data_IF_275803884468
#
_entry.id   IF_275803884468
#
_cell.length_a   1.000
_cell.length_b   1.000
_cell.length_c   1.000
_cell.angle_alpha   90.00
_cell.angle_beta   90.00
_cell.angle_gamma   90.00
#
_symmetry.space_group_name_H-M   'P 1'
#
loop_
_entity.id
_entity.type
_entity.pdbx_description
1 polymer ?
#
# COMPACT_ATOMS: atom_id res chain seq x y z
N UNK A 1 -17.55 2.75 -4.14
CA UNK A 1 -17.93 2.69 -2.31
C UNK A 1 -16.93 4.00 -2.12
N UNK A 2 -17.66 4.80 -0.69
CA UNK A 2 -16.58 5.35 0.30
C UNK A 2 -15.87 5.04 1.08
N UNK A 3 -15.16 5.18 1.32
CA UNK A 3 -14.75 4.17 2.39
C UNK A 3 -14.96 4.34 3.40
N UNK A 4 -15.02 5.51 3.78
CA UNK A 4 -16.04 6.33 4.91
C UNK A 4 -17.40 5.73 5.08
N UNK A 5 -18.20 5.10 4.58
CA UNK A 5 -19.62 4.68 4.10
C UNK A 5 -19.38 3.04 4.61
N UNK A 6 -18.55 2.48 5.02
CA UNK A 6 -17.75 1.18 5.07
C UNK A 6 -19.34 0.16 5.90
N UNK A 7 -19.38 1.26 7.03
CA UNK A 7 -19.52 0.66 8.37
C UNK A 7 -21.35 0.93 8.42
N UNK A 8 -21.80 1.91 7.24
CA UNK A 8 -23.37 2.21 7.28
C UNK A 8 -23.37 0.89 5.61
N UNK A 9 -23.02 0.79 5.33
CA UNK A 9 -23.26 0.06 3.70
C UNK A 9 -23.25 -1.53 3.91
N UNK A 10 -22.90 -1.89 5.58
CA UNK A 10 -22.81 -3.14 5.60
C UNK A 10 -21.49 -3.53 5.54
N UNK A 11 -20.78 -3.07 5.66
CA UNK A 11 -18.90 -4.11 4.72
C UNK A 11 -18.73 -3.72 3.04
N UNK A 12 -18.09 -3.91 2.31
CA UNK A 12 -17.57 -4.09 1.38
C UNK A 12 -18.53 -4.59 0.08
N UNK A 13 -19.64 -3.89 0.08
CA UNK A 13 -20.55 -4.34 -0.93
C UNK A 13 -20.15 -3.49 -2.57
N UNK A 14 -20.14 -4.58 -3.36
CA UNK A 14 -20.30 -3.97 -5.07
C UNK A 14 -21.80 -2.70 -5.11
N UNK A 15 -21.63 -1.99 -5.84
CA UNK A 15 -22.51 -0.37 -5.97
C UNK A 15 -23.17 -0.97 -7.33
N UNK A 16 -24.38 -0.34 -7.65
CA UNK A 16 -24.54 -0.79 -9.14
C UNK A 16 -25.24 -1.90 -9.36
N UNK A 17 -25.52 -2.86 -8.62
CA UNK A 17 -25.88 -4.15 -9.25
C UNK A 17 -27.39 -4.35 -9.66
N UNK A 18 -28.14 -3.49 -9.76
CA UNK A 18 -29.80 -3.31 -10.04
C UNK A 18 -29.20 -1.85 -11.09
N UNK A 19 -30.68 -2.00 -12.06
CA UNK A 19 -30.71 -1.37 -12.81
C UNK A 19 -30.81 0.33 -12.21
N UNK A 20 -31.70 0.39 -10.89
CA UNK A 20 -31.81 1.35 -10.32
C UNK A 20 -30.80 1.68 -9.54
N UNK A 21 -30.17 1.07 -8.85
CA UNK A 21 -28.73 1.53 -8.54
C UNK A 21 -27.62 1.93 -9.29
N UNK A 22 -27.65 1.78 -10.24
CA UNK A 22 -26.83 1.68 -11.54
C UNK A 22 -26.68 3.29 -12.12
N UNK A 23 -28.19 3.38 -12.51
CA UNK A 23 -28.92 4.83 -13.01
C UNK A 23 -28.85 5.76 -12.10
N UNK A 24 -29.17 5.60 -10.88
CA UNK A 24 -28.31 6.77 -9.21
C UNK A 24 -27.02 6.62 -9.35
N UNK A 25 -26.44 6.01 -9.82
CA UNK A 25 -24.79 6.21 -9.63
C UNK A 25 -24.47 6.93 -10.90
N UNK A 26 -24.72 6.89 -11.98
CA UNK A 26 -24.32 7.80 -13.04
C UNK A 26 -25.35 9.01 -13.04
N UNK A 27 -26.18 9.65 -12.14
CA UNK A 27 -26.69 10.67 -11.62
C UNK A 27 -26.22 11.33 -10.82
N UNK A 28 -25.73 10.54 -9.82
CA UNK A 28 -24.58 11.60 -8.67
C UNK A 28 -23.10 11.65 -9.66
N UNK A 29 -22.59 10.96 -10.47
CA UNK A 29 -21.52 11.20 -11.26
C UNK A 29 -21.73 12.13 -11.98
N UNK A 30 -22.46 12.43 -12.89
CA UNK A 30 -23.03 13.81 -13.39
C UNK A 30 -23.28 15.10 -12.41
N UNK A 31 -23.52 14.98 -11.44
CA UNK A 31 -24.08 15.89 -10.33
C UNK A 31 -22.61 16.21 -9.84
N UNK A 32 -21.70 15.22 -9.63
CA UNK A 32 -20.12 15.93 -9.07
C UNK A 32 -19.49 16.74 -10.05
N UNK A 33 -19.38 16.45 -11.61
CA UNK A 33 -19.29 16.82 -12.78
C UNK A 33 -19.33 18.13 -12.79
N UNK A 34 -20.69 17.98 -12.87
CA UNK A 34 -21.77 19.33 -12.94
C UNK A 34 -21.54 20.67 -11.65
N UNK A 35 -20.79 19.88 -10.46
CA UNK A 35 -20.49 20.60 -9.47
C UNK A 35 -18.97 20.82 -9.47
N UNK A 36 -17.87 20.86 -10.35
CA UNK A 36 -16.86 21.30 -10.95
C UNK A 36 -16.17 19.99 -10.35
N UNK A 37 -16.30 18.78 -9.97
CA UNK A 37 -15.22 17.88 -10.19
C UNK A 37 -14.20 17.58 -11.06
N UNK A 38 -13.23 17.43 -10.89
CA UNK A 38 -11.98 17.85 -12.07
C UNK A 38 -12.06 16.00 -12.71
N UNK A 39 -12.06 14.70 -11.42
CA UNK A 39 -12.07 13.33 -11.96
C UNK A 39 -13.23 12.72 -10.98
N UNK A 40 -13.79 11.62 -11.07
CA UNK A 40 -14.05 10.72 -10.20
C UNK A 40 -13.94 9.08 -10.17
N UNK A 41 -13.57 8.82 -8.81
CA UNK A 41 -13.12 7.10 -8.44
C UNK A 41 -14.56 6.64 -8.19
N UNK A 42 -14.84 5.21 -9.06
CA UNK A 42 -15.55 4.13 -9.45
C UNK A 42 -14.60 2.85 -8.35
N UNK A 43 -15.31 3.00 -7.15
CA UNK A 43 -14.63 1.74 -6.68
C UNK A 43 -15.74 0.57 -6.77
N UNK A 44 -15.77 -0.53 -6.46
CA UNK A 44 -16.34 -1.89 -6.84
C UNK A 44 -17.67 -1.81 -7.11
N UNK A 45 -17.90 -1.41 -8.83
CA UNK A 45 -18.97 -1.00 -9.45
C UNK A 45 -18.75 -2.60 -10.19
N UNK A 46 -20.38 -2.98 -11.17
CA UNK A 46 -20.09 -3.70 -12.17
C UNK A 46 -19.24 -2.58 -13.69
N UNK A 47 -18.16 -3.69 -14.15
CA UNK A 47 -17.50 -3.34 -15.41
C UNK A 47 -18.71 -2.62 -16.08
N UNK A 48 -19.54 -3.02 -16.72
CA UNK A 48 -20.61 -2.73 -18.11
C UNK A 48 -21.33 -1.04 -17.56
N UNK A 49 -21.00 -1.47 -15.58
CA UNK A 49 -22.07 0.08 -15.55
C UNK A 49 -20.47 0.96 -15.42
N UNK A 50 -19.40 0.78 -14.68
CA UNK A 50 -18.42 1.60 -14.87
C UNK A 50 -17.90 2.10 -16.37
N UNK A 51 -18.32 1.86 -17.66
CA UNK A 51 -17.64 1.86 -18.77
C UNK A 51 -18.96 2.78 -19.20
N UNK A 52 -20.11 2.12 -18.63
CA UNK A 52 -21.27 3.90 -19.45
C UNK A 52 -21.04 4.62 -18.22
N UNK A 53 -20.56 4.89 -17.36
CA UNK A 53 -20.81 6.18 -16.93
C UNK A 53 -19.51 7.03 -17.09
N UNK A 54 -18.23 5.78 -17.65
CA UNK A 54 -17.10 6.74 -18.55
C UNK A 54 -17.31 7.46 -19.48
N UNK A 55 -18.29 6.46 -20.56
CA UNK A 55 -18.56 7.05 -21.58
C UNK A 55 -19.34 8.44 -21.32
N UNK A 56 -20.00 8.77 -20.52
CA UNK A 56 -21.07 9.77 -20.36
C UNK A 56 -20.49 11.08 -19.90
N UNK A 57 -19.32 11.16 -19.09
CA UNK A 57 -18.99 11.70 -18.89
C UNK A 57 -17.63 12.71 -18.99
N UNK A 58 -17.71 14.01 -19.16
CA UNK A 58 -16.49 14.81 -19.82
C UNK A 58 -15.36 14.89 -19.15
N UNK A 59 -15.25 14.43 -17.76
CA UNK A 59 -14.21 14.15 -16.89
C UNK A 59 -13.32 12.91 -16.52
N UNK A 60 -12.18 12.82 -16.31
CA UNK A 60 -11.68 11.34 -16.54
C UNK A 60 -11.93 10.59 -15.22
N UNK A 61 -12.67 9.02 -15.22
CA UNK A 61 -13.06 8.28 -14.40
C UNK A 61 -11.79 7.65 -14.14
N UNK A 62 -11.44 6.93 -12.84
CA UNK A 62 -10.18 5.86 -11.90
C UNK A 62 -10.98 4.83 -11.55
N UNK A 63 -10.92 3.88 -11.82
CA UNK A 63 -11.00 2.39 -11.28
C UNK A 63 -10.22 1.65 -10.78
N UNK A 64 -11.20 1.35 -9.58
CA UNK A 64 -10.45 0.04 -8.62
C UNK A 64 -11.56 -0.66 -7.96
N UNK A 65 -11.56 -2.11 -8.67
CA UNK A 65 -12.66 -3.24 -9.10
C UNK A 65 -13.89 -2.38 -9.98
N UNK A 66 -13.40 -1.79 -10.55
CA UNK A 66 -14.79 -1.24 -11.94
C UNK A 66 -14.88 -1.85 -13.26
N UNK A 67 -13.39 -2.88 -13.01
CA UNK A 67 -13.02 -2.95 -14.66
C UNK A 67 -12.64 -2.12 -15.14
N UNK A 68 -11.96 -2.50 -16.74
CA UNK A 68 -10.54 -1.99 -17.54
C UNK A 68 -11.87 -0.75 -17.97
N UNK A 69 -12.87 -0.58 -18.39
CA UNK A 69 -13.59 0.50 -18.81
C UNK A 69 -13.43 2.03 -18.19
N UNK A 70 -12.54 2.24 -17.36
CA UNK A 70 -12.42 3.47 -16.63
C UNK A 70 -11.60 4.26 -17.51
N UNK A 71 -10.87 5.80 -17.57
CA UNK A 71 -9.44 5.72 -18.50
C UNK A 71 -8.62 5.40 -17.55
N UNK A 72 -8.59 5.67 -16.12
CA UNK A 72 -7.20 5.50 -15.12
C UNK A 72 -7.49 3.94 -14.39
N UNK A 73 -6.70 3.81 -13.74
CA UNK A 73 -6.91 2.21 -12.51
C UNK A 73 -6.09 3.13 -11.15
N UNK A 74 -6.63 2.75 -10.10
CA UNK A 74 -6.33 2.73 -9.04
C UNK A 74 -6.19 1.44 -7.68
N UNK A 75 -4.82 1.11 -7.30
CA UNK A 75 -5.00 -0.01 -6.10
C UNK A 75 -3.94 0.74 -5.05
N UNK A 76 -4.56 0.00 -3.80
CA UNK A 76 -3.77 0.11 -2.86
C UNK A 76 -2.50 -0.72 -2.88
N UNK A 77 -1.20 0.04 -2.73
CA UNK A 77 0.16 -0.57 -3.07
C UNK A 77 1.00 -1.68 -2.13
N UNK A 78 -0.20 -1.81 -0.61
CA UNK A 78 0.66 -2.71 0.07
C UNK A 78 -0.38 -3.90 -0.05
N UNK A 79 -1.42 -3.74 -1.03
CA UNK A 79 -2.42 -4.90 -1.60
C UNK A 79 -1.03 -5.58 -2.73
N UNK A 80 -1.35 -4.47 -3.66
CA UNK A 80 -0.70 -5.14 -4.77
C UNK A 80 0.89 -5.59 -4.66
N UNK A 81 1.45 -5.15 -3.67
CA UNK A 81 3.17 -5.68 -2.79
C UNK A 81 2.59 -7.10 -2.43
N UNK A 82 1.39 -7.58 -1.53
CA UNK A 82 1.40 -8.52 -0.65
C UNK A 82 1.76 -8.60 0.66
N UNK A 83 1.85 -7.11 1.54
CA UNK A 83 2.59 -6.56 2.61
C UNK A 83 1.84 -7.27 4.11
N UNK A 84 0.46 -7.30 3.80
CA UNK A 84 -0.27 -7.85 5.06
C UNK A 84 -0.87 -9.19 4.62
N UNK A 85 -1.20 -10.19 5.54
CA UNK A 85 -1.89 -11.59 5.73
C UNK A 85 -3.58 -11.35 5.40
N UNK A 86 -4.06 -12.09 5.20
CA UNK A 86 -5.63 -11.91 5.36
C UNK A 86 -6.04 -12.27 3.54
N UNK A 87 -7.44 -12.05 3.58
CA UNK A 87 -8.63 -11.95 2.20
C UNK A 87 -7.98 -10.69 1.46
N UNK A 88 -6.89 -10.58 0.50
CA UNK A 88 -6.74 -9.98 -0.50
C UNK A 88 -8.18 -9.54 -1.18
N UNK A 89 -8.61 -8.46 -1.28
CA UNK A 89 -9.98 -7.78 -2.13
C UNK A 89 -9.99 -8.53 -3.34
N UNK A 90 -10.75 -8.97 -4.27
CA UNK A 90 -11.38 -9.89 -5.41
C UNK A 90 -10.43 -9.39 -6.74
N UNK A 91 -10.85 -8.03 -7.09
CA UNK A 91 -10.24 -6.84 -7.82
C UNK A 91 -8.72 -6.80 -7.77
N UNK A 92 -7.70 -6.83 -6.81
CA UNK A 92 -6.63 -6.68 -6.49
C UNK A 92 -6.26 -8.04 -7.36
N UNK A 93 -4.98 -7.52 -8.19
CA UNK A 93 -3.71 -8.45 -8.35
C UNK A 93 -2.80 -7.76 -7.40
N UNK A 94 -2.36 -9.10 -7.24
CA UNK A 94 -0.98 -9.04 -6.77
C UNK A 94 -0.08 -9.08 -7.63
N UNK A 95 1.39 -8.49 -7.20
CA UNK A 95 2.24 -8.24 -8.46
C UNK A 95 3.83 -8.86 -7.51
N UNK A 96 4.00 -8.83 -5.64
CA UNK A 96 4.65 -9.28 -5.42
C UNK A 96 4.31 -9.94 -3.91
N UNK A 97 4.63 -11.04 -3.15
CA UNK A 97 4.71 -11.05 -1.90
C UNK A 97 5.79 -10.61 -0.88
N UNK A 98 5.56 -9.82 -0.60
CA UNK A 98 6.78 -9.01 -0.10
C UNK A 98 6.52 -9.02 1.74
N UNK A 99 5.86 -9.79 2.35
CA UNK A 99 5.13 -10.04 3.17
C UNK A 99 6.69 -11.55 3.96
N UNK A 100 6.59 -12.47 2.74
CA UNK A 100 7.02 -13.66 3.04
C UNK A 100 8.50 -13.28 2.95
N UNK A 101 8.99 -12.23 2.05
CA UNK A 101 10.89 -11.55 1.96
C UNK A 101 10.91 -11.01 2.74
N UNK A 102 10.33 -9.95 3.32
CA UNK A 102 10.63 -9.33 4.35
C UNK A 102 11.12 -10.20 5.87
N UNK A 103 9.85 -11.14 6.06
CA UNK A 103 9.95 -12.26 7.06
C UNK A 103 11.04 -12.56 7.14
N UNK A 104 11.61 -13.51 5.75
CA UNK A 104 13.12 -14.20 5.69
C UNK A 104 13.85 -13.53 5.59
N UNK A 105 13.96 -11.91 5.17
CA UNK A 105 14.87 -11.01 5.50
C UNK A 105 15.36 -10.48 7.09
N UNK A 106 14.20 -10.46 7.81
CA UNK A 106 14.49 -10.20 9.60
C UNK A 106 14.64 -11.53 9.90
N UNK A 107 14.47 -12.21 10.03
CA UNK A 107 14.84 -13.81 10.29
C UNK A 107 16.34 -14.09 10.10
N UNK A 108 16.83 -13.78 9.13
CA UNK A 108 18.12 -13.98 8.40
C UNK A 108 19.55 -13.08 9.45
N UNK A 109 18.85 -11.93 9.58
CA UNK A 109 19.36 -10.43 9.97
C UNK A 109 19.32 -10.94 11.35
N UNK A 110 18.23 -11.41 12.32
CA UNK A 110 18.14 -11.94 13.33
C UNK A 110 19.26 -13.32 13.96
N UNK A 111 19.71 -13.93 13.00
CA UNK A 111 20.36 -15.16 12.81
C UNK A 111 21.80 -14.70 12.94
N UNK A 112 21.63 -13.84 12.21
CA UNK A 112 23.48 -13.34 11.79
C UNK A 112 24.09 -12.78 13.08
N UNK A 113 23.27 -11.81 13.65
CA UNK A 113 23.29 -10.95 14.97
C UNK A 113 23.80 -12.07 16.01
N UNK A 114 22.40 -13.15 16.40
CA UNK A 114 22.44 -14.03 17.09
C UNK A 114 23.87 -14.71 17.46
N UNK A 115 24.67 -15.27 15.67
CA UNK A 115 25.48 -15.99 15.70
C UNK A 115 27.35 -14.92 15.86
N UNK A 116 27.15 -13.70 15.78
CA UNK A 116 27.98 -13.10 15.68
C UNK A 116 28.65 -12.51 14.03
N UNK A 117 27.92 -13.25 13.38
CA UNK A 117 28.14 -13.24 11.82
C UNK A 117 28.26 -11.86 10.76
N UNK A 118 27.26 -11.12 11.83
CA UNK A 118 26.59 -9.70 11.55
C UNK A 118 27.15 -8.72 12.89
N UNK A 119 27.60 -7.64 13.20
CA UNK A 119 28.36 -6.99 11.69
C UNK A 119 29.56 -7.93 11.29
N UNK A 120 29.81 -7.84 10.28
CA UNK A 120 31.31 -7.97 9.28
C UNK A 120 32.31 -6.84 9.18
N UNK A 121 33.38 -7.80 9.09
CA UNK A 121 34.79 -6.26 9.15
C UNK A 121 34.19 -4.88 8.33
N UNK A 122 33.92 -5.45 6.99
CA UNK A 122 33.27 -4.23 6.15
C UNK A 122 31.88 -3.72 6.35
N UNK A 123 31.15 -3.79 6.97
CA UNK A 123 30.30 -3.04 8.05
C UNK A 123 30.44 -2.22 9.08
N UNK A 124 31.87 -2.83 9.71
CA UNK A 124 32.60 -1.75 10.77
C UNK A 124 33.19 -0.35 10.05
N UNK A 125 33.66 0.21 11.60
CA UNK A 125 34.96 1.90 11.04
C UNK A 125 36.48 0.73 12.03
N UNK A 126 37.41 1.07 11.38
CA UNK A 126 38.60 0.95 12.08
C UNK A 126 39.20 2.52 13.07
N UNK A 127 39.58 2.27 13.69
CA UNK A 127 40.53 3.45 13.88
C UNK A 127 42.01 3.20 14.16
N UNK A 128 42.69 4.16 13.71
CA UNK A 128 44.33 3.62 14.04
C UNK A 128 44.57 3.13 15.33
N UNK A 129 45.65 2.06 14.88
CA UNK A 129 46.42 1.54 16.56
C UNK A 129 46.68 2.49 17.32
N UNK A 130 47.10 3.81 16.85
CA UNK A 130 47.63 4.54 17.85
C UNK A 130 46.60 5.80 18.66
N UNK A 131 46.16 5.85 17.75
CA UNK A 131 44.72 6.76 18.88
C UNK A 131 43.84 5.64 19.43
N UNK A 132 43.78 4.44 19.07
CA UNK A 132 43.30 3.68 20.25
C UNK A 132 44.36 3.15 21.23
N UNK A 133 45.00 2.94 21.15
CA UNK A 133 45.82 3.03 22.93
C UNK A 133 46.38 4.03 23.38
N UNK A 134 45.98 5.11 22.90
CA UNK A 134 45.83 7.12 22.92
C UNK A 134 44.30 6.43 24.59
N UNK A 135 43.33 6.64 23.64
CA UNK A 135 42.42 6.25 24.20
C UNK A 135 41.90 4.90 25.77
N UNK A 136 42.52 4.27 25.06
CA UNK A 136 42.10 3.32 26.05
C UNK A 136 43.41 3.79 27.50
N UNK A 137 44.45 4.19 26.95
CA UNK A 137 45.48 4.89 27.99
C UNK A 137 44.78 5.83 29.17
N UNK A 138 44.02 6.64 28.30
CA UNK A 138 43.38 7.72 28.95
C UNK A 138 42.15 7.13 29.83
N UNK A 139 41.54 6.13 29.93
CA UNK A 139 40.09 5.51 30.50
C UNK A 139 40.51 4.28 31.66
N UNK A 140 42.08 4.10 31.77
CA UNK A 140 42.65 3.42 32.94
C UNK A 140 42.73 3.95 34.27
N UNK A 141 42.41 5.63 34.05
CA UNK A 141 42.35 6.03 35.29
C UNK A 141 41.10 6.59 36.02
N UNK A 142 40.10 6.40 35.55
CA UNK A 142 38.98 7.05 35.75
C UNK A 142 37.57 6.18 36.67
N UNK A 143 37.98 5.18 36.99
CA UNK A 143 37.22 4.05 37.83
C UNK A 143 37.47 2.86 38.94
N UNK A 144 38.45 3.77 40.14
CA UNK A 144 38.24 3.71 41.19
C UNK A 144 36.52 3.77 41.93
N UNK A 145 36.05 2.86 42.01
CA UNK A 145 35.17 3.47 43.04
C UNK A 145 33.99 2.62 43.25
#
# INVERSE_FOLDING_TARGET
LTPQSATVLGGFKAQGRSAEAAQRLLDDALALEAAGCFAIVLEAVPAPVAERVTAELEIPTIGIGAGAGCDGQVLVWHDLLGLYDGRTPRFVKQYAELRGEIGRALEAYAADVRSGAFPEERHTYAMPEEELARFESEHVHGHRH
#
